data_IF_625053527903
#
_entry.id   IF_625053527903
#
_cell.length_a   1.000
_cell.length_b   1.000
_cell.length_c   1.000
_cell.angle_alpha   90.00
_cell.angle_beta   90.00
_cell.angle_gamma   90.00
#
_symmetry.space_group_name_H-M   'P 1'
#
loop_
_entity.id
_entity.type
_entity.pdbx_description
1 polymer ?
#
# COMPACT_ATOMS: atom_id res chain seq x y z
N UNK A 1 -0.32 17.05 20.74
CA UNK A 1 -1.08 16.56 19.68
C UNK A 1 -2.21 17.37 18.55
N UNK A 2 -1.86 17.44 17.54
CA UNK A 2 -2.89 18.58 16.97
C UNK A 2 -4.41 18.15 17.15
N UNK A 3 -5.13 19.77 17.86
CA UNK A 3 -5.76 19.68 18.01
C UNK A 3 -7.04 19.80 17.02
N UNK A 4 -6.36 20.25 15.47
CA UNK A 4 -7.39 20.12 14.45
C UNK A 4 -6.85 19.33 13.27
N UNK A 5 -7.50 19.07 12.09
CA UNK A 5 -6.82 18.51 10.89
C UNK A 5 -6.14 18.72 10.38
N UNK A 6 -6.11 20.67 9.79
CA UNK A 6 -4.95 21.34 9.32
C UNK A 6 -3.55 20.94 9.91
N UNK A 7 -3.80 21.31 11.48
CA UNK A 7 -2.72 21.12 12.61
C UNK A 7 -2.02 19.84 12.30
N UNK A 8 -2.32 19.11 12.19
CA UNK A 8 -2.46 17.37 11.93
C UNK A 8 -1.56 17.13 10.74
N UNK A 9 -2.00 17.98 9.50
CA UNK A 9 -1.57 18.28 7.80
C UNK A 9 -0.23 18.92 8.31
N UNK A 10 -0.22 19.63 9.05
CA UNK A 10 1.24 20.54 9.07
C UNK A 10 2.24 19.77 10.13
N UNK A 11 1.88 19.30 11.35
CA UNK A 11 2.47 18.03 11.66
C UNK A 11 2.91 17.08 11.26
N UNK A 12 2.38 16.79 10.11
CA UNK A 12 2.69 15.43 9.04
C UNK A 12 3.98 16.09 8.42
N UNK A 13 3.65 17.16 7.89
CA UNK A 13 4.32 17.86 6.90
C UNK A 13 6.06 18.00 7.15
N UNK A 14 5.94 19.11 8.07
CA UNK A 14 7.23 18.82 9.07
C UNK A 14 7.77 17.52 9.45
N UNK A 15 6.98 16.37 9.83
CA UNK A 15 7.90 15.44 10.63
C UNK A 15 8.02 14.46 9.07
N UNK A 16 7.73 14.75 8.07
CA UNK A 16 8.18 14.23 6.59
C UNK A 16 9.45 15.29 6.12
N UNK A 17 9.51 16.61 6.31
CA UNK A 17 10.59 17.85 6.14
C UNK A 17 11.89 17.11 7.00
N UNK A 18 11.86 16.74 8.06
CA UNK A 18 12.59 16.01 8.97
C UNK A 18 13.18 14.90 8.55
N UNK A 19 12.10 13.88 8.63
CA UNK A 19 13.13 12.47 8.24
C UNK A 19 13.14 12.24 6.69
N UNK A 20 12.82 12.83 5.59
CA UNK A 20 13.41 13.06 4.25
C UNK A 20 13.48 14.49 3.55
N UNK A 21 14.49 15.53 4.08
CA UNK A 21 14.55 16.64 3.37
C UNK A 21 14.37 16.75 2.06
N UNK A 22 15.21 15.55 1.40
CA UNK A 22 15.59 15.50 -0.44
C UNK A 22 13.88 14.94 -0.63
N UNK A 23 13.29 13.95 0.09
CA UNK A 23 12.06 13.19 -0.44
C UNK A 23 11.07 14.02 -0.89
N UNK A 24 10.79 14.48 -1.75
CA UNK A 24 9.33 15.00 -2.20
C UNK A 24 7.86 14.09 -1.98
N UNK A 25 7.48 13.03 -1.02
CA UNK A 25 6.39 11.96 -1.48
C UNK A 25 5.43 13.33 -2.14
N UNK A 26 4.30 12.75 -2.29
CA UNK A 26 3.27 13.45 -3.58
C UNK A 26 2.04 12.67 -2.80
N UNK A 27 1.97 13.46 -1.01
CA UNK A 27 0.19 13.18 -1.01
C UNK A 27 -0.86 14.12 -2.00
N UNK A 28 -0.99 13.66 -3.11
CA UNK A 28 -1.82 14.09 -3.71
C UNK A 28 -4.12 14.20 -3.24
N UNK A 29 -4.58 15.47 -3.03
CA UNK A 29 -5.71 15.02 -2.59
C UNK A 29 -6.78 13.95 -3.73
N UNK A 30 -7.93 14.09 -3.20
CA UNK A 30 -8.71 13.79 -4.34
C UNK A 30 -9.14 15.09 -5.28
N UNK A 31 -8.55 15.21 -5.93
CA UNK A 31 -9.69 16.11 -7.49
C UNK A 31 -10.79 15.80 -7.63
N UNK A 32 -11.85 16.96 -7.53
CA UNK A 32 -13.08 16.84 -8.11
C UNK A 32 -12.97 18.13 -9.11
N UNK A 33 -13.12 18.06 -9.83
CA UNK A 33 -12.75 19.26 -10.93
C UNK A 33 -14.22 19.92 -10.40
N UNK A 34 -14.01 21.37 -9.95
CA UNK A 34 -15.08 22.18 -10.62
C UNK A 34 -16.06 22.22 -11.30
N UNK A 35 -15.44 21.90 -12.49
CA UNK A 35 -16.45 21.95 -14.05
C UNK A 35 -16.95 20.22 -14.56
N UNK A 36 -16.72 19.43 -13.97
CA UNK A 36 -17.39 18.36 -13.89
C UNK A 36 -18.11 17.78 -13.96
N UNK A 37 -19.42 17.81 -15.05
CA UNK A 37 -20.80 17.32 -14.69
C UNK A 37 -20.57 15.99 -14.68
N UNK A 38 -21.22 15.24 -12.92
CA UNK A 38 -20.96 14.22 -11.95
C UNK A 38 -20.57 12.79 -13.31
N UNK A 39 -19.33 12.34 -13.66
CA UNK A 39 -19.76 11.10 -14.20
C UNK A 39 -19.20 10.26 -12.64
N UNK A 40 -20.80 10.07 -12.79
CA UNK A 40 -21.50 8.75 -11.15
C UNK A 40 -20.76 7.29 -12.17
N UNK A 41 -20.06 6.93 -11.06
CA UNK A 41 -20.07 5.04 -11.34
C UNK A 41 -18.70 4.31 -11.12
N UNK A 42 -17.61 5.79 -11.99
CA UNK A 42 -16.42 4.99 -11.37
C UNK A 42 -15.85 4.90 -10.28
N UNK A 43 -15.53 3.63 -9.86
CA UNK A 43 -14.63 3.66 -8.17
C UNK A 43 -13.36 4.61 -8.70
N UNK A 44 -13.70 5.78 -7.83
CA UNK A 44 -12.37 6.66 -7.83
C UNK A 44 -11.13 6.62 -7.58
N UNK A 45 -10.55 5.71 -8.38
CA UNK A 45 -8.83 5.90 -8.71
C UNK A 45 -8.30 7.63 -8.41
N UNK A 46 -7.61 7.66 -7.68
CA UNK A 46 -6.93 8.93 -7.44
C UNK A 46 -6.17 9.60 -8.92
N UNK A 47 -6.87 10.60 -10.01
CA UNK A 47 -6.49 10.69 -10.90
C UNK A 47 -5.42 11.04 -10.71
N UNK A 48 -4.24 11.27 -11.30
CA UNK A 48 -2.98 11.09 -11.13
C UNK A 48 -2.21 11.51 -12.37
N UNK A 49 -0.89 12.30 -12.72
CA UNK A 49 -0.53 12.60 -14.14
C UNK A 49 -1.55 12.93 -14.96
N UNK A 50 -1.18 12.95 -16.41
CA UNK A 50 -1.54 12.82 -17.19
C UNK A 50 -3.55 13.07 -17.10
N UNK A 51 -3.67 12.31 -16.13
CA UNK A 51 -5.60 11.70 -16.11
C UNK A 51 -6.17 13.51 -15.19
N UNK A 52 -4.73 13.82 -14.35
CA UNK A 52 -5.19 14.78 -13.25
C UNK A 52 -4.77 16.24 -14.27
N UNK A 53 -4.40 16.18 -15.19
CA UNK A 53 -4.33 17.46 -16.05
C UNK A 53 -5.64 17.59 -17.24
N UNK A 54 -5.76 16.28 -17.23
CA UNK A 54 -7.57 15.89 -18.54
C UNK A 54 -8.19 16.37 -17.66
N UNK A 55 -8.36 15.89 -16.44
CA UNK A 55 -9.75 16.66 -15.31
C UNK A 55 -9.45 18.11 -14.89
N UNK A 56 -8.73 18.33 -14.90
CA UNK A 56 -8.84 20.27 -15.10
C UNK A 56 -9.19 21.16 -15.96
N UNK A 57 -8.72 20.18 -17.02
CA UNK A 57 -9.73 20.90 -18.32
C UNK A 57 -11.18 20.73 -18.54
N UNK A 58 -11.53 22.08 -19.06
CA UNK A 58 -13.19 22.67 -18.97
C UNK A 58 -13.79 21.67 -20.34
N UNK A 59 -13.07 22.50 -21.19
CA UNK A 59 -13.18 21.97 -22.77
C UNK A 59 -12.35 20.36 -23.77
N UNK A 60 -12.84 19.65 -24.33
CA UNK A 60 -12.09 19.34 -25.28
C UNK A 60 -11.03 19.41 -25.75
N UNK A 61 -11.12 20.67 -26.59
CA UNK A 61 -10.06 21.17 -26.98
C UNK A 61 -9.02 21.61 -26.08
N UNK A 62 -8.90 21.84 -24.77
CA UNK A 62 -7.89 22.26 -23.82
C UNK A 62 -7.73 20.69 -23.81
N UNK A 63 -8.38 19.61 -23.87
CA UNK A 63 -7.75 18.84 -22.92
C UNK A 63 -6.79 18.43 -24.77
N UNK A 64 -6.68 18.27 -25.87
CA UNK A 64 -6.02 17.81 -26.67
C UNK A 64 -4.74 18.37 -26.83
N UNK A 65 -5.00 20.04 -26.31
CA UNK A 65 -3.67 21.37 -26.29
C UNK A 65 -2.82 20.43 -25.09
N UNK A 66 -3.41 19.88 -24.07
CA UNK A 66 -2.52 19.15 -23.22
C UNK A 66 -1.64 17.72 -23.42
N UNK A 67 -2.86 17.68 -24.19
CA UNK A 67 -2.01 16.02 -24.94
C UNK A 67 -0.98 16.37 -25.63
N UNK A 68 -0.94 17.19 -26.55
CA UNK A 68 -0.04 17.75 -27.20
C UNK A 68 1.51 17.90 -26.30
N UNK A 69 1.05 18.75 -25.24
CA UNK A 69 1.74 19.21 -24.45
C UNK A 69 2.96 18.32 -24.17
N UNK A 70 2.27 17.43 -23.41
CA UNK A 70 2.70 16.09 -22.64
C UNK A 70 3.55 15.37 -23.58
N UNK A 71 2.94 15.01 -24.68
CA UNK A 71 3.72 14.46 -26.09
C UNK A 71 5.28 15.25 -26.42
N UNK A 72 4.64 16.64 -26.36
CA UNK A 72 6.01 17.49 -26.78
C UNK A 72 7.21 17.44 -25.93
N UNK A 73 6.91 17.33 -24.59
CA UNK A 73 7.95 17.09 -23.35
C UNK A 73 8.20 15.69 -22.86
N UNK A 74 7.37 14.79 -23.12
CA UNK A 74 7.99 13.28 -22.78
C UNK A 74 8.62 12.68 -24.25
N UNK A 75 10.40 12.67 -23.85
CA UNK A 75 11.24 11.69 -24.76
C UNK A 75 10.97 10.59 -24.74
N UNK A 76 10.41 10.01 -23.94
CA UNK A 76 10.10 8.50 -24.46
C UNK A 76 8.56 7.70 -24.16
N UNK A 77 7.48 8.08 -24.61
CA UNK A 77 6.30 8.02 -24.74
C UNK A 77 5.81 6.61 -23.81
N UNK A 78 7.23 5.49 -25.00
CA UNK A 78 6.28 4.33 -24.52
C UNK A 78 6.56 4.00 -23.32
N UNK A 79 7.65 4.57 -22.78
CA UNK A 79 8.15 3.88 -21.25
C UNK A 79 7.95 4.87 -19.95
N UNK A 80 8.33 5.84 -20.38
CA UNK A 80 7.37 6.73 -19.20
C UNK A 80 6.23 8.05 -18.96
N UNK A 81 5.51 7.70 -17.77
CA UNK A 81 4.33 8.30 -17.79
C UNK A 81 4.81 9.42 -17.02
N UNK A 82 3.82 10.56 -17.32
CA UNK A 82 4.15 12.16 -16.52
C UNK A 82 3.75 12.28 -15.05
N UNK A 83 4.43 12.26 -14.36
CA UNK A 83 4.21 12.50 -12.78
C UNK A 83 3.64 13.85 -12.51
N UNK A 84 2.96 14.15 -12.30
CA UNK A 84 2.64 16.30 -11.15
C UNK A 84 3.16 15.95 -9.91
N UNK A 85 4.51 16.53 -9.45
CA UNK A 85 4.69 16.64 -8.04
C UNK A 85 4.05 18.14 -7.59
N UNK A 86 3.16 17.78 -6.10
CA UNK A 86 2.95 19.16 -5.67
C UNK A 86 2.45 18.49 -3.84
N UNK A 87 2.53 19.82 -3.53
CA UNK A 87 2.23 19.54 -1.97
C UNK A 87 1.37 20.50 -1.28
N UNK A 88 0.72 20.17 -0.57
CA UNK A 88 -0.55 21.43 0.48
C UNK A 88 0.40 22.17 1.59
N UNK A 89 -0.19 23.48 0.89
CA UNK A 89 0.25 24.38 1.51
C UNK A 89 -1.09 24.92 2.62
N UNK A 90 -0.10 24.22 3.88
CA UNK A 90 -1.10 24.75 5.03
C UNK A 90 -1.60 26.14 5.51
N UNK A 91 -0.93 26.96 4.96
CA UNK A 91 -1.38 28.07 5.73
C UNK A 91 -1.82 28.88 4.30
N UNK A 92 -2.01 28.90 3.29
CA UNK A 92 -2.89 28.89 2.03
C UNK A 92 -3.93 28.07 1.96
N UNK A 93 -3.93 26.83 2.21
CA UNK A 93 -5.24 25.64 2.51
C UNK A 93 -5.23 25.56 1.23
N UNK A 94 -4.29 25.29 -0.05
CA UNK A 94 -4.13 25.06 -1.01
C UNK A 94 -3.10 23.81 -1.70
N UNK A 95 -3.70 23.24 -2.41
CA UNK A 95 -2.52 22.38 -3.19
C UNK A 95 -1.78 22.91 -4.52
N UNK A 96 -0.54 23.00 -4.18
CA UNK A 96 0.75 23.62 -4.75
C UNK A 96 1.31 22.63 -5.81
N UNK A 97 0.39 22.67 -7.18
CA UNK A 97 1.79 21.88 -8.34
C UNK A 97 2.78 22.64 -9.08
N UNK A 98 3.97 21.69 -8.21
CA UNK A 98 5.24 22.37 -8.56
C UNK A 98 5.91 21.88 -9.64
N UNK A 99 5.62 20.68 -10.67
CA UNK A 99 6.69 20.43 -11.62
C UNK A 99 5.64 19.05 -12.26
N UNK A 100 6.07 18.82 -13.50
CA UNK A 100 5.86 17.72 -14.02
C UNK A 100 6.79 16.70 -14.52
N UNK A 101 7.30 15.74 -14.42
CA UNK A 101 7.99 14.53 -13.96
C UNK A 101 7.98 13.63 -15.04
N UNK A 102 8.97 12.99 -15.51
CA UNK A 102 8.40 12.11 -16.41
C UNK A 102 9.54 10.72 -15.69
N UNK A 103 8.55 9.55 -15.67
CA UNK A 103 8.99 8.64 -15.02
C UNK A 103 8.55 7.11 -15.08
N UNK A 104 9.34 6.29 -15.09
CA UNK A 104 9.22 4.90 -15.80
C UNK A 104 8.19 3.66 -14.66
N UNK A 105 7.93 2.82 -14.57
CA UNK A 105 6.82 2.03 -13.76
C UNK A 105 7.60 1.51 -12.86
N UNK A 106 8.45 1.41 -12.39
CA UNK A 106 9.54 1.08 -11.01
C UNK A 106 9.58 2.76 -10.41
N UNK A 107 9.74 3.73 -10.79
CA UNK A 107 9.52 4.69 -9.57
C UNK A 107 8.37 4.99 -9.99
N UNK A 108 7.14 4.79 -10.94
CA UNK A 108 5.91 5.70 -10.51
C UNK A 108 5.51 4.76 -9.47
N UNK A 109 5.37 3.22 -9.28
CA UNK A 109 4.93 2.81 -7.82
C UNK A 109 5.07 3.56 -6.41
N UNK A 110 6.25 4.05 -6.54
CA UNK A 110 6.73 4.89 -5.55
C UNK A 110 5.83 5.95 -5.32
N UNK A 111 5.38 6.92 -6.38
CA UNK A 111 4.69 7.91 -6.61
C UNK A 111 2.91 7.38 -6.03
N UNK A 112 2.55 6.23 -6.33
CA UNK A 112 1.49 5.33 -6.12
C UNK A 112 1.82 4.81 -4.49
N UNK A 113 1.57 5.47 -3.32
CA UNK A 113 1.91 4.50 -2.11
C UNK A 113 0.16 3.98 -2.23
N UNK A 114 -0.56 3.96 -3.00
CA UNK A 114 -1.54 2.59 -2.47
C UNK A 114 -1.09 1.13 -3.21
N UNK A 115 -0.71 1.67 -4.30
CA UNK A 115 -0.01 0.33 -5.34
C UNK A 115 1.25 -0.01 -4.00
N UNK A 116 2.11 0.75 -4.02
CA UNK A 116 3.49 0.46 -3.06
C UNK A 116 2.61 -0.67 -2.23
N UNK A 117 1.83 -0.11 -1.19
CA UNK A 117 1.09 -0.81 -0.09
C UNK A 117 0.38 -2.01 -0.23
N UNK A 118 -0.10 -2.07 -1.92
CA UNK A 118 -0.52 -3.38 -2.16
C UNK A 118 0.38 -4.19 -2.28
N UNK A 119 1.86 -3.67 -3.36
CA UNK A 119 2.73 -4.86 -3.59
C UNK A 119 3.66 -5.38 -2.28
N UNK A 120 3.73 -4.20 -1.41
CA UNK A 120 4.17 -4.81 0.16
C UNK A 120 3.62 -5.82 0.81
N UNK A 121 2.46 -6.32 0.44
CA UNK A 121 1.62 -7.43 0.83
C UNK A 121 1.54 -8.26 -0.34
N UNK A 122 1.55 -8.61 -1.33
CA UNK A 122 1.48 -9.68 -2.33
C UNK A 122 3.01 -9.54 -2.53
N UNK A 123 3.87 -8.99 -2.59
CA UNK A 123 5.10 -9.39 -3.08
C UNK A 123 6.17 -8.07 -2.59
N UNK A 124 6.72 -8.43 -0.73
CA UNK A 124 7.35 -7.68 -0.35
C UNK A 124 9.43 -7.53 -0.67
N UNK A 125 9.28 -8.63 -1.37
CA UNK A 125 10.86 -8.42 -2.43
C UNK A 125 10.63 -7.12 -2.99
N UNK A 126 9.75 -7.65 -4.49
CA UNK A 126 9.58 -6.32 -5.45
C UNK A 126 9.46 -5.23 -4.71
N UNK A 127 8.27 -4.72 -3.58
CA UNK A 127 8.19 -3.36 -2.86
C UNK A 127 9.53 -3.32 -2.18
N UNK A 128 10.81 -3.78 -1.70
CA UNK A 128 11.73 -3.28 -1.22
C UNK A 128 12.58 -2.98 -2.15
N UNK A 129 12.90 -3.51 -3.73
CA UNK A 129 13.43 -3.03 -4.91
C UNK A 129 12.86 -1.84 -5.04
N UNK A 130 11.42 -1.48 -5.28
CA UNK A 130 11.23 -0.16 -5.57
C UNK A 130 11.64 0.71 -5.13
N UNK A 131 11.77 0.93 -3.37
CA UNK A 131 12.30 1.09 -2.02
C UNK A 131 13.78 1.40 -2.59
N UNK A 132 13.94 0.55 -2.92
CA UNK A 132 15.90 0.63 -2.87
C UNK A 132 16.47 1.56 -4.34
N UNK A 133 15.64 1.83 -5.46
CA UNK A 133 15.50 2.57 -6.23
C UNK A 133 15.33 3.78 -6.15
N UNK A 134 14.54 4.22 -5.38
CA UNK A 134 13.69 5.39 -4.80
C UNK A 134 15.16 6.02 -3.98
N UNK A 135 15.77 5.47 -3.06
CA UNK A 135 16.84 5.68 -1.90
C UNK A 135 17.72 6.45 -2.81
N UNK A 136 18.31 5.39 -3.70
CA UNK A 136 19.23 6.10 -4.53
C UNK A 136 19.11 6.71 -5.47
N UNK A 137 17.51 7.12 -6.33
CA UNK A 137 17.73 8.16 -6.87
C UNK A 137 17.60 9.46 -6.39
N UNK A 138 17.15 9.44 -5.27
CA UNK A 138 16.71 10.62 -4.34
C UNK A 138 18.90 10.67 -3.53
N UNK A 139 19.32 10.03 -3.43
CA UNK A 139 21.12 10.41 -3.39
C UNK A 139 21.33 9.57 -1.61
N UNK A 140 20.39 8.58 -1.24
CA UNK A 140 20.38 7.68 -0.06
C UNK A 140 20.67 7.01 -0.17
N UNK A 141 21.35 6.21 0.31
CA UNK A 141 21.95 5.00 0.98
C UNK A 141 20.66 3.81 1.00
N UNK A 142 21.04 3.01 0.76
CA UNK A 142 20.06 1.35 0.99
C UNK A 142 19.57 1.21 2.34
N UNK A 143 20.25 1.27 2.77
CA UNK A 143 20.35 1.08 4.57
C UNK A 143 19.52 2.10 5.51
N UNK A 144 19.23 3.04 4.75
CA UNK A 144 18.34 4.42 5.11
C UNK A 144 16.40 3.61 4.75
N UNK A 145 16.90 2.43 4.39
CA UNK A 145 14.82 1.95 4.08
C UNK A 145 13.95 2.09 5.25
N UNK A 146 14.44 1.74 6.48
CA UNK A 146 13.54 1.94 7.16
C UNK A 146 12.94 3.41 7.48
N UNK A 147 13.34 4.49 7.46
CA UNK A 147 13.51 5.71 7.11
C UNK A 147 12.74 6.27 5.96
N UNK A 148 12.70 5.21 5.13
CA UNK A 148 11.69 5.31 3.90
C UNK A 148 10.55 4.87 3.59
N UNK A 149 10.27 3.83 4.75
CA UNK A 149 9.48 3.30 4.65
C UNK A 149 8.20 3.74 5.89
N UNK A 150 9.14 4.45 7.11
CA UNK A 150 8.91 5.50 7.51
C UNK A 150 8.17 6.80 7.11
N UNK A 151 9.09 7.54 6.41
CA UNK A 151 8.17 8.69 5.15
C UNK A 151 6.98 8.22 4.33
N UNK A 152 7.00 7.44 4.04
CA UNK A 152 5.76 6.71 3.14
C UNK A 152 4.78 6.19 4.02
N UNK A 153 4.54 6.10 4.91
CA UNK A 153 3.57 5.56 6.01
C UNK A 153 3.20 7.15 6.17
N UNK A 154 3.63 8.00 6.71
CA UNK A 154 3.64 9.59 7.33
C UNK A 154 2.85 10.14 5.70
N UNK A 155 2.95 10.20 4.59
CA UNK A 155 3.14 10.30 2.99
C UNK A 155 1.22 9.64 2.64
N UNK A 156 1.25 8.70 3.13
CA UNK A 156 0.07 7.89 3.10
C UNK A 156 -0.89 8.20 4.39
N UNK A 157 -0.66 8.94 5.53
CA UNK A 157 -1.58 9.42 6.50
C UNK A 157 -1.53 10.77 6.12
N UNK A 158 -0.86 11.47 5.21
CA UNK A 158 -1.18 12.35 4.99
C UNK A 158 -1.99 13.09 4.16
N UNK A 159 -1.49 12.02 2.69
CA UNK A 159 -3.03 11.73 1.82
C UNK A 159 -4.23 11.36 1.91
N UNK A 160 -4.47 10.32 3.20
CA UNK A 160 -5.68 10.20 3.88
C UNK A 160 -6.27 11.39 4.54
N UNK A 161 -5.64 12.19 5.04
CA UNK A 161 -6.26 13.24 5.91
C UNK A 161 -6.83 14.43 4.73
N UNK A 162 -5.56 14.52 3.63
CA UNK A 162 -6.45 15.44 2.28
C UNK A 162 -7.45 14.68 1.70
N UNK A 163 -7.90 13.37 1.68
CA UNK A 163 -9.05 12.87 1.15
C UNK A 163 -10.50 13.75 1.94
N UNK A 164 -10.19 13.96 3.45
CA UNK A 164 -11.09 14.21 3.39
C UNK A 164 -11.71 15.73 3.32
N UNK A 165 -11.57 16.32 2.90
CA UNK A 165 -11.72 17.42 1.89
C UNK A 165 -12.50 17.55 0.94
N UNK A 166 -13.95 18.28 1.06
CA UNK A 166 -14.28 18.04 -0.32
C UNK A 166 -13.86 19.01 -1.69
N UNK A 167 -13.08 19.98 -1.13
CA UNK A 167 -12.69 20.58 -2.28
C UNK A 167 -11.61 21.40 -1.72
N UNK A 168 -10.55 21.06 -2.21
CA UNK A 168 -9.07 21.47 -1.92
C UNK A 168 -8.31 22.76 -3.56
N UNK A 169 -8.56 24.11 -2.83
CA UNK A 169 -7.78 25.09 -3.74
C UNK A 169 -6.88 24.66 -4.39
N UNK A 170 -6.63 24.56 -5.83
CA UNK A 170 -4.99 24.08 -6.24
C UNK A 170 -4.52 25.82 -6.53
N UNK A 171 -3.66 25.67 -6.45
CA UNK A 171 -2.39 26.85 -7.16
C UNK A 171 -1.31 25.92 -8.25
N UNK A 172 -0.93 27.04 -9.20
CA UNK A 172 0.33 26.22 -10.19
C UNK A 172 1.69 27.45 -10.03
N UNK A 173 2.44 26.69 -9.51
CA UNK A 173 4.00 27.53 -8.90
C UNK A 173 3.66 29.04 -7.67
N UNK A 174 2.70 28.53 -6.91
CA UNK A 174 2.10 29.22 -5.84
C UNK A 174 0.65 30.30 -6.54
N UNK A 175 0.66 30.41 -7.73
CA UNK A 175 -0.24 31.42 -8.09
C UNK A 175 -1.83 30.51 -8.14
N UNK A 176 -2.95 30.92 -7.76
CA UNK A 176 -4.25 30.47 -7.66
C UNK A 176 -4.71 30.39 -9.04
N UNK A 177 -5.62 29.44 -9.79
CA UNK A 177 -5.74 29.12 -10.60
C UNK A 177 -7.26 28.30 -10.95
N UNK A 178 -8.29 29.12 -11.12
CA UNK A 178 -9.57 28.48 -11.55
C UNK A 178 -9.49 28.72 -13.08
N UNK A 179 -9.76 27.20 -13.56
CA UNK A 179 -9.96 26.88 -15.37
C UNK A 179 -11.27 27.01 -15.64
N UNK A 180 -11.80 27.99 -16.67
CA UNK A 180 -13.22 27.88 -17.35
C UNK A 180 -13.22 27.43 -18.94
N UNK A 181 -13.98 27.49 -19.41
CA UNK A 181 -14.34 27.08 -20.85
C UNK A 181 -13.30 28.31 -22.11
N UNK A 182 -12.97 29.29 -21.68
CA UNK A 182 -12.37 30.21 -21.92
C UNK A 182 -10.79 30.72 -21.75
N UNK A 183 -10.19 29.79 -20.48
CA UNK A 183 -9.29 30.32 -19.99
C UNK A 183 -8.29 29.03 -21.09
N UNK A 184 -7.09 30.11 -21.66
CA UNK A 184 -5.85 30.07 -22.05
C UNK A 184 -5.11 28.58 -21.27
N UNK A 185 -5.42 27.17 -21.53
CA UNK A 185 -4.34 26.36 -20.69
C UNK A 185 -3.02 25.67 -20.47
N UNK A 186 -2.19 26.29 -21.78
CA UNK A 186 -1.29 26.02 -22.49
C UNK A 186 -0.56 26.70 -21.34
N UNK A 187 -0.26 28.33 -21.41
CA UNK A 187 0.22 28.98 -20.40
C UNK A 187 0.22 28.79 -19.35
N UNK A 188 -0.86 27.94 -18.23
CA UNK A 188 -0.85 27.85 -17.20
C UNK A 188 0.19 26.10 -16.62
N UNK A 189 -0.07 25.40 -17.81
CA UNK A 189 0.62 24.13 -17.57
C UNK A 189 2.41 24.11 -17.96
N UNK A 190 2.21 24.67 -19.00
CA UNK A 190 3.99 24.83 -19.46
C UNK A 190 4.98 25.25 -18.24
N UNK A 191 5.02 26.14 -17.54
CA UNK A 191 5.70 26.51 -15.69
C UNK A 191 5.88 24.75 -15.23
N UNK A 192 4.92 23.51 -15.28
CA UNK A 192 4.72 23.01 -14.94
C UNK A 192 6.73 22.07 -15.27
N UNK A 193 6.45 21.96 -16.84
CA UNK A 193 7.40 21.44 -17.69
C UNK A 193 8.61 22.12 -17.94
N UNK A 194 8.38 23.53 -17.69
CA UNK A 194 9.36 24.35 -17.76
C UNK A 194 10.38 25.04 -16.43
N UNK A 195 11.69 24.51 -16.19
CA UNK A 195 12.51 25.25 -15.03
C UNK A 195 11.89 26.66 -14.58
N UNK A 196 11.49 26.95 -13.17
CA UNK A 196 11.06 28.02 -13.07
C UNK A 196 11.80 29.36 -13.32
N UNK A 197 11.12 30.12 -14.28
CA UNK A 197 12.07 31.59 -14.15
C UNK A 197 11.36 32.46 -13.06
N UNK A 198 11.60 33.09 -12.79
CA UNK A 198 11.01 34.16 -11.82
C UNK A 198 10.47 35.52 -12.29
N UNK A 199 8.87 36.08 -12.16
CA UNK A 199 8.26 36.74 -13.26
C UNK A 199 7.16 37.56 -12.13
N UNK A 200 8.14 39.34 -12.26
CA UNK A 200 7.42 40.36 -11.72
C UNK A 200 5.78 40.67 -12.00
N UNK A 201 5.01 41.08 -11.31
CA UNK A 201 3.92 41.51 -11.75
C UNK A 201 3.80 42.94 -12.03
N UNK A 202 2.53 43.09 -13.35
CA UNK A 202 2.05 44.36 -13.46
C UNK A 202 0.62 44.88 -13.19
N UNK A 203 0.24 45.69 -12.96
CA UNK A 203 -1.25 46.06 -12.42
C UNK A 203 -1.49 47.32 -14.13
N UNK A 204 -2.58 47.14 -14.05
CA UNK A 204 -3.90 47.86 -15.33
C UNK A 204 -5.07 48.32 -14.17
N UNK A 205 -5.12 49.74 -14.46
CA UNK A 205 -6.66 50.05 -13.68
C UNK A 205 -7.37 51.04 -14.96
N UNK A 206 -8.43 50.90 -14.99
CA UNK A 206 -9.43 50.99 -15.91
C UNK A 206 -10.82 52.03 -15.17
N UNK A 207 -10.81 53.61 -15.35
CA UNK A 207 -12.02 53.75 -15.21
C UNK A 207 -13.09 54.76 -16.50
N UNK A 208 -14.34 54.49 -16.23
CA UNK A 208 -15.29 55.06 -17.26
C UNK A 208 -16.04 56.38 -16.74
N UNK A 209 -16.70 56.72 -17.92
CA UNK A 209 -17.80 57.49 -17.31
C UNK A 209 -18.55 57.99 -18.41
N UNK A 210 -19.90 57.11 -18.99
CA UNK A 210 -20.65 58.53 -19.52
C UNK A 210 -22.62 58.59 -18.80
N UNK A 211 -22.41 59.39 -18.11
CA UNK A 211 -23.93 60.05 -18.42
C UNK A 211 -24.95 60.26 -18.81
N UNK A 212 -26.18 60.24 -19.21
CA UNK A 212 -27.33 60.92 -18.49
C UNK A 212 -28.61 60.38 -18.85
N UNK A 213 -29.67 61.22 -17.83
CA UNK A 213 -30.74 61.00 -17.72
C UNK A 213 -31.84 61.00 -19.05
N UNK A 214 -33.31 61.00 -19.18
CA UNK A 214 -34.54 60.70 -17.87
C UNK A 214 -35.92 60.30 -18.85
N UNK A 215 -36.57 59.72 -18.27
CA UNK A 215 -38.08 59.31 -18.27
C UNK A 215 -38.83 59.31 -19.45
N UNK A 216 -39.47 58.23 -19.93
CA UNK A 216 -40.85 59.05 -19.85
C UNK A 216 -42.23 57.63 -19.52
N UNK A 217 -42.38 56.89 -18.11
CA UNK A 217 -42.80 55.41 -17.91
C UNK A 217 -43.63 55.44 -16.84
N UNK A 218 -44.65 55.74 -16.57
CA UNK A 218 -45.46 55.12 -15.55
C UNK A 218 -45.88 53.57 -15.33
N UNK A 219 -46.62 53.40 -16.70
CA UNK A 219 -46.79 51.69 -16.44
C UNK A 219 -46.13 50.52 -17.33
N UNK A 220 -44.36 51.28 -17.99
CA UNK A 220 -43.36 50.56 -17.99
C UNK A 220 -42.77 50.47 -16.47
N UNK A 221 -43.04 51.14 -15.67
CA UNK A 221 -41.76 51.33 -14.05
C UNK A 221 -42.98 49.89 -13.21
N UNK A 222 -44.65 49.97 -13.61
CA UNK A 222 -45.18 48.93 -13.16
C UNK A 222 -44.86 47.37 -13.58
N UNK A 223 -45.04 47.49 -15.00
CA UNK A 223 -44.62 46.07 -15.91
C UNK A 223 -43.23 45.63 -15.70
N UNK A 224 -42.14 46.71 -15.52
CA UNK A 224 -41.03 46.67 -14.92
C UNK A 224 -40.45 46.33 -13.70
N UNK A 225 -41.71 46.66 -12.45
CA UNK A 225 -41.56 46.15 -10.76
C UNK A 225 -42.41 44.61 -11.05
N UNK A 226 -43.34 44.44 -11.85
CA UNK A 226 -43.88 43.28 -11.65
C UNK A 226 -42.87 41.67 -12.72
N UNK A 227 -42.39 42.65 -13.90
CA UNK A 227 -41.42 41.70 -14.04
C UNK A 227 -39.97 41.23 -13.26
N UNK A 228 -39.55 42.24 -12.61
CA UNK A 228 -38.70 42.13 -11.22
C UNK A 228 -38.97 41.05 -10.08
N UNK A 229 -40.79 40.79 -9.69
CA UNK A 229 -41.13 40.41 -8.95
C UNK A 229 -41.28 38.89 -9.43
N UNK A 230 -41.81 38.79 -10.06
CA UNK A 230 -41.39 37.73 -11.01
C UNK A 230 -39.67 36.64 -11.11
N UNK A 231 -39.20 37.41 -11.53
CA UNK A 231 -38.06 37.33 -11.58
C UNK A 231 -37.14 36.66 -10.00
N UNK A 232 -37.50 37.52 -8.99
CA UNK A 232 -36.98 36.75 -7.81
C UNK A 232 -37.78 35.86 -7.42
N UNK A 233 -38.92 35.28 -7.77
CA UNK A 233 -39.87 34.27 -7.82
C UNK A 233 -39.01 33.34 -8.14
N UNK A 234 -38.65 33.10 -9.62
CA UNK A 234 -37.70 32.10 -10.45
C UNK A 234 -36.36 32.56 -9.73
N UNK A 235 -35.96 33.33 -9.09
CA UNK A 235 -34.27 33.40 -8.96
C UNK A 235 -34.75 32.20 -7.49
N UNK A 236 -35.30 32.48 -6.68
CA UNK A 236 -35.83 32.32 -5.51
C UNK A 236 -35.93 30.33 -5.55
N UNK A 237 -36.68 30.05 -6.96
CA UNK A 237 -37.33 28.64 -7.04
C UNK A 237 -35.53 28.04 -7.57
N UNK A 238 -34.71 28.31 -8.20
CA UNK A 238 -33.76 28.25 -8.96
C UNK A 238 -32.58 27.68 -7.62
N UNK A 239 -32.73 28.83 -6.62
CA UNK A 239 -32.33 28.32 -5.15
C UNK A 239 -32.91 27.20 -4.73
N UNK A 240 -34.09 27.31 -4.76
CA UNK A 240 -34.19 25.83 -3.88
C UNK A 240 -34.33 24.50 -4.37
N UNK A 241 -34.20 24.76 -5.78
CA UNK A 241 -33.93 24.21 -7.00
C UNK A 241 -32.76 23.56 -6.53
N UNK A 242 -31.37 24.12 -6.32
CA UNK A 242 -30.39 23.98 -6.43
C UNK A 242 -29.82 23.25 -4.67
N UNK A 243 -30.57 24.01 -4.02
CA UNK A 243 -30.33 23.09 -2.49
C UNK A 243 -31.02 22.06 -2.42
N UNK A 244 -32.04 21.95 -3.62
CA UNK A 244 -32.70 20.28 -3.54
C UNK A 244 -31.59 19.20 -3.91
N UNK A 245 -30.77 20.00 -4.95
CA UNK A 245 -30.04 18.82 -5.89
C UNK A 245 -28.62 18.52 -4.69
N UNK A 246 -28.28 19.78 -4.17
CA UNK A 246 -27.24 19.76 -3.45
C UNK A 246 -27.40 18.53 -1.67
N UNK A 247 -28.30 19.03 -0.96
CA UNK A 247 -29.58 17.92 -0.73
C UNK A 247 -29.00 16.33 -1.17
N UNK A 248 -30.33 16.25 -1.87
CA UNK A 248 -29.60 14.78 -2.93
C UNK A 248 -28.06 14.47 -2.99
N UNK A 249 -26.72 15.08 -3.39
CA UNK A 249 -25.67 14.96 -3.37
C UNK A 249 -25.27 14.17 -2.17
N UNK A 250 -25.09 14.72 -0.97
CA UNK A 250 -24.80 15.04 0.53
C UNK A 250 -25.21 13.55 0.87
N UNK A 251 -26.92 13.47 0.61
CA UNK A 251 -27.31 12.24 1.15
C UNK A 251 -26.72 10.68 0.26
N UNK A 252 -26.34 10.99 -1.24
CA UNK A 252 -25.84 9.86 -1.76
C UNK A 252 -24.29 9.58 -1.50
N UNK A 253 -23.33 11.41 -1.27
CA UNK A 253 -22.28 10.90 -1.00
C UNK A 253 -21.99 10.13 0.98
N UNK A 254 -23.19 10.59 1.70
CA UNK A 254 -22.97 9.49 3.19
C UNK A 254 -23.28 8.69 2.61
N UNK A 255 -24.23 7.87 2.12
CA UNK A 255 -24.96 6.51 1.18
C UNK A 255 -23.51 5.79 1.21
N UNK A 256 -22.79 6.31 0.09
CA UNK A 256 -21.67 5.94 -0.71
C UNK A 256 -20.19 5.21 0.41
N UNK A 257 -20.53 6.59 1.10
CA UNK A 257 -19.06 6.51 2.58
C UNK A 257 -19.56 5.26 3.57
N UNK A 258 -20.76 5.02 3.88
CA UNK A 258 -21.16 4.40 4.99
C UNK A 258 -21.20 2.78 4.60
N UNK A 259 -21.77 2.72 3.11
CA UNK A 259 -21.79 1.34 2.38
C UNK A 259 -19.52 1.09 2.22
N UNK A 260 -18.98 1.89 1.38
CA UNK A 260 -17.05 1.38 2.02
C UNK A 260 -16.78 1.44 3.06
N UNK A 261 -17.71 2.22 4.58
CA UNK A 261 -16.96 1.66 5.32
C UNK A 261 -17.94 0.26 5.63
N UNK A 262 -18.81 0.06 5.52
CA UNK A 262 -19.58 -1.31 5.83
C UNK A 262 -18.65 -2.45 5.45
N UNK A 263 -18.27 -2.58 4.23
CA UNK A 263 -17.07 -3.22 3.31
C UNK A 263 -15.92 -3.36 3.93
N UNK A 264 -15.38 -2.76 4.40
CA UNK A 264 -13.95 -2.45 4.98
C UNK A 264 -14.32 -3.32 6.30
N UNK A 265 -15.35 -3.32 7.05
CA UNK A 265 -15.32 -3.76 8.47
C UNK A 265 -15.79 -5.24 7.96
N UNK A 266 -16.42 -5.31 7.25
CA UNK A 266 -16.19 -6.98 6.14
C UNK A 266 -15.34 -7.63 6.35
N UNK A 267 -14.66 -7.14 5.62
CA UNK A 267 -13.10 -7.60 5.03
C UNK A 267 -12.35 -7.63 6.05
N UNK A 268 -11.92 -7.15 7.04
CA UNK A 268 -11.43 -6.66 8.26
C UNK A 268 -11.93 -8.05 9.21
N UNK A 269 -13.35 -8.42 9.18
CA UNK A 269 -14.32 -9.59 10.19
C UNK A 269 -13.67 -10.54 8.80
N UNK A 270 -13.27 -10.86 8.24
CA UNK A 270 -12.94 -11.94 7.16
C UNK A 270 -11.53 -12.39 7.22
N UNK A 271 -11.03 -11.09 7.37
CA UNK A 271 -9.48 -11.62 7.64
C UNK A 271 -9.13 -12.10 8.61
N UNK A 272 -9.46 -10.92 10.30
CA UNK A 272 -9.05 -11.65 10.96
C UNK A 272 -9.37 -12.90 11.45
N UNK A 273 -11.13 -13.71 10.43
CA UNK A 273 -11.49 -14.87 10.60
C UNK A 273 -10.12 -16.02 9.89
N UNK A 274 -10.07 -15.71 9.06
CA UNK A 274 -8.70 -16.43 7.83
C UNK A 274 -7.18 -16.43 9.61
N UNK A 275 -6.96 -15.33 10.12
CA UNK A 275 -5.96 -15.25 10.56
C UNK A 275 -6.08 -16.23 11.50
N UNK A 276 -7.17 -16.39 12.50
CA UNK A 276 -7.49 -17.24 13.69
C UNK A 276 -7.86 -19.05 12.87
N UNK A 277 -8.09 -18.93 11.94
CA UNK A 277 -8.31 -20.33 11.10
C UNK A 277 -6.92 -20.70 10.91
N UNK A 278 -5.86 -20.17 10.51
CA UNK A 278 -4.21 -19.93 10.34
C UNK A 278 -3.97 -20.48 11.39
N UNK A 279 -4.26 -19.75 12.72
CA UNK A 279 -2.96 -20.18 13.87
C UNK A 279 -3.37 -21.39 14.30
N UNK A 280 -5.20 -21.71 14.30
CA UNK A 280 -5.40 -22.99 14.44
C UNK A 280 -5.10 -24.66 13.90
N UNK A 281 -4.96 -24.24 12.50
CA UNK A 281 -4.45 -24.75 11.76
C UNK A 281 -2.80 -25.60 11.71
N UNK A 282 -2.24 -24.27 11.98
CA UNK A 282 -0.62 -24.04 12.59
C UNK A 282 -0.72 -25.07 14.15
N UNK A 283 -1.71 -24.50 14.94
CA UNK A 283 -1.31 -25.44 16.23
C UNK A 283 -1.28 -26.98 15.71
N UNK A 284 -2.53 -26.82 15.16
CA UNK A 284 -2.76 -28.76 14.81
C UNK A 284 -1.95 -29.15 14.09
N UNK A 285 -1.04 -28.37 13.11
CA UNK A 285 0.44 -29.08 12.53
C UNK A 285 0.90 -29.54 13.94
N UNK A 286 1.52 -28.50 14.68
CA UNK A 286 2.66 -28.93 15.82
C UNK A 286 2.24 -29.51 16.80
N UNK A 287 0.46 -29.52 17.07
CA UNK A 287 0.27 -31.17 18.02
C UNK A 287 0.65 -32.41 16.96
N UNK A 288 0.12 -32.17 16.12
CA UNK A 288 0.46 -33.49 15.39
C UNK A 288 1.98 -34.11 15.21
N UNK A 289 2.84 -33.23 14.93
CA UNK A 289 4.54 -33.08 14.66
C UNK A 289 4.67 -33.96 16.07
N UNK A 290 4.23 -33.11 17.24
CA UNK A 290 4.58 -33.52 18.74
C UNK A 290 4.40 -35.33 19.19
N UNK A 291 3.11 -35.49 18.62
CA UNK A 291 2.35 -36.90 18.84
C UNK A 291 3.28 -37.81 17.44
N UNK A 292 3.16 -37.53 16.80
CA UNK A 292 4.06 -38.38 15.75
C UNK A 292 5.61 -38.61 16.19
N UNK A 293 6.17 -37.88 16.80
CA UNK A 293 7.43 -37.79 17.30
C UNK A 293 7.44 -38.40 18.63
N UNK A 294 6.58 -38.68 19.71
CA UNK A 294 6.42 -39.34 20.93
C UNK A 294 5.85 -40.62 20.34
N UNK A 295 5.49 -40.66 19.16
CA UNK A 295 4.95 -42.10 18.72
C UNK A 295 6.39 -43.02 18.58
N UNK A 296 6.93 -42.52 17.26
CA UNK A 296 8.14 -43.09 17.17
C UNK A 296 8.84 -43.38 18.11
N UNK A 297 9.56 -42.31 19.21
CA UNK A 297 9.89 -42.83 20.06
C UNK A 297 9.37 -44.05 21.25
N UNK A 298 8.32 -44.31 21.45
CA UNK A 298 7.71 -45.29 21.91
C UNK A 298 7.76 -46.51 21.18
N UNK A 299 7.72 -46.34 19.69
CA UNK A 299 8.07 -47.92 18.72
C UNK A 299 9.25 -48.18 19.11
N UNK A 300 10.13 -46.84 19.10
CA UNK A 300 12.10 -47.35 19.19
C UNK A 300 12.40 -48.02 20.26
N UNK A 301 11.61 -47.30 21.62
CA UNK A 301 11.84 -48.32 22.77
C UNK A 301 10.91 -49.57 22.87
N UNK A 302 9.93 -49.83 22.63
CA UNK A 302 9.34 -51.11 22.61
C UNK A 302 10.21 -51.79 21.30
N UNK A 303 10.80 -51.06 20.82
CA UNK A 303 11.82 -52.26 19.64
C UNK A 303 13.12 -52.55 20.69
N UNK A 304 13.44 -51.60 21.05
CA UNK A 304 14.84 -52.03 21.93
C UNK A 304 14.36 -53.00 23.03
N UNK A 305 13.44 -52.71 23.96
CA UNK A 305 13.23 -53.62 24.36
C UNK A 305 12.86 -54.97 24.32
N UNK A 306 11.83 -55.11 23.42
CA UNK A 306 12.20 -56.70 22.14
C UNK A 306 13.11 -57.37 21.97
N UNK A 307 14.50 -56.66 22.12
CA UNK A 307 15.68 -57.22 21.64
C UNK A 307 16.30 -57.22 22.80
N UNK A 308 16.51 -56.33 24.23
CA UNK A 308 16.85 -56.73 25.17
C UNK A 308 16.33 -57.89 26.05
N UNK A 309 14.89 -58.21 25.45
CA UNK A 309 14.13 -59.52 25.90
C UNK A 309 14.57 -60.89 25.41
N UNK A 310 14.82 -60.59 23.90
CA UNK A 310 15.56 -61.84 23.40
C UNK A 310 17.21 -62.01 23.64
N UNK A 311 17.84 -61.06 23.92
CA UNK A 311 19.41 -61.09 23.49
C UNK A 311 19.44 -62.10 25.62
N UNK A 312 19.02 -61.30 26.49
CA UNK A 312 18.69 -61.72 27.82
C UNK A 312 19.06 -63.47 28.27
N UNK A 313 18.04 -64.24 27.64
CA UNK A 313 17.69 -65.71 27.64
C UNK A 313 18.95 -66.30 26.23
N UNK A 314 19.43 -65.50 25.46
CA UNK A 314 20.48 -65.95 24.75
C UNK A 314 21.62 -65.52 25.33
N UNK A 315 22.10 -65.00 25.99
CA UNK A 315 23.08 -64.68 27.01
C UNK A 315 23.28 -65.76 27.85
N UNK A 316 21.72 -66.05 28.85
CA UNK A 316 21.63 -67.16 29.78
C UNK A 316 21.97 -68.01 29.57
N UNK A 317 21.85 -68.87 28.24
CA UNK A 317 21.84 -69.89 27.29
C UNK A 317 23.02 -69.89 27.48
N UNK A 318 23.66 -69.17 26.64
CA UNK A 318 25.40 -69.42 26.15
C UNK A 318 25.93 -69.11 27.32
N UNK A 319 25.84 -68.96 29.08
CA UNK A 319 26.58 -69.02 30.58
C UNK A 319 26.30 -70.20 30.81
N UNK A 320 25.40 -70.97 30.23
CA UNK A 320 25.49 -72.41 30.87
C UNK A 320 25.67 -73.52 29.58
N UNK A 321 26.14 -73.38 28.62
CA UNK A 321 26.24 -73.84 27.15
C UNK A 321 27.25 -74.24 27.37
N UNK A 322 28.16 -73.16 27.45
CA UNK A 322 29.82 -72.48 27.08
C UNK A 322 30.59 -73.98 28.19
N UNK A 323 29.98 -73.45 29.79
CA UNK A 323 30.69 -74.22 31.23
C UNK A 323 30.05 -76.28 30.65
N UNK A 324 29.25 -76.20 30.29
CA UNK A 324 28.61 -77.84 29.70
C UNK A 324 29.53 -78.03 28.57
N UNK A 325 29.79 -77.83 27.58
CA UNK A 325 30.44 -77.97 26.76
C UNK A 325 32.01 -77.95 26.82
N UNK A 326 32.68 -77.26 27.74
CA UNK A 326 33.80 -77.13 27.97
C UNK A 326 33.90 -78.54 29.31
N UNK A 327 33.00 -78.88 30.19
CA UNK A 327 32.72 -79.88 31.05
C UNK A 327 32.67 -81.37 30.30
N UNK A 328 32.06 -80.99 28.77
CA UNK A 328 31.78 -82.44 28.02
C UNK A 328 33.46 -82.93 27.06
N UNK A 329 34.41 -81.81 26.72
CA UNK A 329 35.25 -81.47 25.79
C UNK A 329 36.23 -82.28 27.26
N UNK A 330 35.91 -81.88 28.28
CA UNK A 330 37.55 -82.54 29.34
C UNK A 330 36.81 -83.58 29.77
N UNK A 331 35.44 -84.55 30.07
CA UNK A 331 35.22 -85.72 30.16
C UNK A 331 35.82 -86.34 28.82
N UNK A 332 35.39 -86.02 27.88
CA UNK A 332 35.81 -87.14 26.85
C UNK A 332 37.32 -86.70 26.47
N UNK A 333 38.23 -85.99 27.09
CA UNK A 333 39.75 -86.13 27.10
C UNK A 333 40.04 -86.68 28.37
N UNK A 334 39.13 -87.15 29.50
CA UNK A 334 39.98 -87.87 30.41
C UNK A 334 39.74 -89.31 29.76
N UNK A 335 38.50 -89.58 29.53
CA UNK A 335 38.31 -90.52 28.99
C UNK A 335 39.42 -91.69 27.62
N UNK A 336 39.43 -90.39 26.88
CA UNK A 336 40.76 -90.83 25.84
C UNK A 336 41.86 -91.01 26.55
N UNK A 337 42.57 -90.46 27.64
CA UNK A 337 43.46 -90.35 28.52
C UNK A 337 43.60 -92.03 29.01
N UNK A 338 42.24 -91.84 29.68
CA UNK A 338 41.75 -93.27 30.73
C UNK A 338 42.24 -94.34 29.15
N UNK A 339 41.40 -95.02 28.38
CA UNK A 339 41.80 -95.86 27.29
C UNK A 339 43.69 -95.63 27.16
N UNK A 340 44.14 -94.88 26.48
CA UNK A 340 45.54 -94.67 26.33
C UNK A 340 46.30 -95.69 27.60
N UNK A 341 45.97 -95.19 28.80
CA UNK A 341 46.58 -95.43 30.34
C UNK A 341 46.20 -97.02 30.41
N UNK A 342 44.73 -97.89 30.12
CA UNK A 342 44.73 -99.10 29.59
C UNK A 342 45.59 -99.45 28.88
N UNK A 343 45.32 -99.03 27.62
CA UNK A 343 45.89 -99.93 26.56
C UNK A 343 47.47 -99.73 26.41
N UNK A 344 48.51 -98.97 27.16
CA UNK A 344 49.88 -99.02 27.81
C UNK A 344 50.51 -100.20 28.06
N UNK A 345 50.58 -101.62 27.82
CA UNK A 345 51.17 -102.70 28.54
C UNK A 345 52.54 -102.71 28.98
N UNK A 346 52.44 -102.36 30.62
CA UNK A 346 52.98 -102.60 31.74
C UNK A 346 53.82 -103.43 31.01
N UNK A 347 54.83 -102.58 30.81
CA UNK A 347 56.12 -103.38 31.02
C UNK A 347 56.94 -103.07 32.28
N UNK A 348 56.67 -104.52 33.00
CA UNK A 348 57.62 -104.59 33.91
C UNK A 348 58.96 -104.92 33.53
N UNK A 349 59.67 -103.99 33.68
CA UNK A 349 61.34 -104.34 33.69
C UNK A 349 61.84 -105.21 35.15
N UNK A 350 62.06 -106.51 34.34
CA UNK A 350 62.49 -107.33 35.37
C UNK A 350 63.98 -107.07 35.50
N UNK A 351 64.32 -106.83 36.87
CA UNK A 351 65.64 -106.70 37.39
C UNK A 351 66.15 -108.07 37.87
#
# INVERSE_FOLDING_TARGET
MATTPIAGIAQLQQRLSELAPKLAPQPMPKFQPTHSKATVGKTAHVARGLDLLMLMCATQAQKEEVLELVQKFNKSPESDEVAILGAFDAATNAFNLTKATYLSETPMLVHNFVELVELQVEDPEAAAEAIDTLLKSNGHDVSQRSIAEECLSVAYALHTLLRAFPSIPFTIQGSPVEIDETTEVLPLFLPLFAAPEKTKAVHTKSKTATKKRKQPNKNMAERAAEGERQRRLDEHKDEDDQAAIVREINIEYAVTVMEAERQRRICQDTLTEVHKQMLRAKSIKDVTKLVETERSRRVSADRLTRVHGELAPTLSKKGVVDPMEAGHIRRMSQESISIVHNELPCTKTQT
#
